data_IF_068007460241
#
_entry.id   IF_068007460241
#
_cell.length_a   1.000
_cell.length_b   1.000
_cell.length_c   1.000
_cell.angle_alpha   90.00
_cell.angle_beta   90.00
_cell.angle_gamma   90.00
#
_symmetry.space_group_name_H-M   'P 1'
#
loop_
_entity.id
_entity.type
_entity.pdbx_description
1 polymer ?
#
# COMPACT_ATOMS: atom_id res chain seq x y z
N UNK A 1 12.98 1.13 5.09
CA UNK A 1 12.21 1.19 4.18
C UNK A 1 11.41 -0.01 3.82
N UNK A 2 10.20 -0.36 3.41
CA UNK A 2 9.58 -1.46 3.38
C UNK A 2 10.22 -2.44 2.69
N UNK A 3 10.61 -2.16 1.10
CA UNK A 3 11.50 -2.88 0.27
C UNK A 3 12.64 -3.31 0.80
N UNK A 4 13.54 -2.41 1.51
CA UNK A 4 15.10 -3.30 1.92
C UNK A 4 14.88 -4.50 3.16
N UNK A 5 13.89 -3.93 3.95
CA UNK A 5 13.58 -4.57 5.11
C UNK A 5 12.77 -5.97 5.28
N UNK A 6 11.86 -6.05 4.21
CA UNK A 6 11.07 -6.81 3.93
C UNK A 6 10.88 -7.53 2.65
N UNK A 7 11.23 -6.67 1.29
CA UNK A 7 11.25 -7.25 -0.38
C UNK A 7 12.76 -7.81 -0.05
N UNK A 8 13.59 -7.57 0.19
CA UNK A 8 14.67 -7.83 -0.38
C UNK A 8 15.23 -8.90 0.53
N UNK A 9 14.84 -9.55 1.81
CA UNK A 9 15.24 -10.75 2.40
C UNK A 9 13.96 -11.61 2.04
N UNK A 10 13.06 -11.47 1.05
CA UNK A 10 12.19 -12.46 0.84
C UNK A 10 10.74 -12.64 1.57
N UNK A 11 10.42 -11.84 2.26
CA UNK A 11 9.09 -12.05 3.06
C UNK A 11 8.22 -11.48 2.75
N UNK A 12 8.11 -10.43 2.12
CA UNK A 12 7.36 -9.91 1.00
C UNK A 12 7.32 -10.02 -0.54
N UNK A 13 6.38 -10.42 -1.24
CA UNK A 13 6.53 -9.69 -2.71
C UNK A 13 6.72 -8.39 -3.00
N UNK A 14 7.43 -8.22 -3.81
CA UNK A 14 7.46 -6.71 -4.45
C UNK A 14 6.85 -5.87 -4.75
N UNK A 15 5.11 -6.20 -4.90
CA UNK A 15 4.14 -5.94 -5.27
C UNK A 15 3.11 -5.15 -4.55
N UNK A 16 3.57 -5.94 -2.97
CA UNK A 16 3.38 -5.08 -2.03
C UNK A 16 3.98 -3.41 -1.62
N UNK A 17 5.38 -3.86 -1.79
CA UNK A 17 6.33 -2.82 -1.24
C UNK A 17 5.69 -1.15 -2.63
N UNK A 18 5.68 -1.94 -3.61
CA UNK A 18 5.00 -1.13 -4.83
C UNK A 18 3.89 -0.46 -4.52
N UNK A 19 2.45 -1.13 -3.74
CA UNK A 19 1.15 -1.14 -3.65
C UNK A 19 1.38 0.31 -2.62
N UNK A 20 1.89 -0.12 -1.62
CA UNK A 20 2.46 0.85 0.29
C UNK A 20 3.30 1.87 -0.70
N UNK A 21 4.25 1.82 -1.48
CA UNK A 21 4.72 3.25 -1.80
C UNK A 21 3.37 4.06 -2.62
N UNK A 22 2.53 3.55 -3.43
CA UNK A 22 1.59 4.05 -3.87
C UNK A 22 0.45 4.85 -3.05
N UNK A 23 -0.04 3.69 -2.73
CA UNK A 23 -0.97 4.54 -1.36
C UNK A 23 -0.47 5.91 -1.06
N UNK A 24 0.90 5.38 -0.09
CA UNK A 24 1.81 6.49 0.86
C UNK A 24 1.32 7.81 0.00
N UNK A 25 1.74 7.93 -1.16
CA UNK A 25 1.78 9.20 -2.02
C UNK A 25 0.11 9.50 -2.38
N UNK A 26 -0.31 8.91 -3.00
CA UNK A 26 -1.97 9.04 -3.01
C UNK A 26 -2.30 9.66 -1.94
N UNK A 27 -1.94 9.56 -0.69
CA UNK A 27 -2.87 9.75 0.73
C UNK A 27 -1.65 11.18 0.62
N UNK A 28 -0.85 11.33 0.82
CA UNK A 28 0.26 12.73 0.88
C UNK A 28 -0.06 13.72 -0.20
N UNK A 29 -0.61 13.44 -1.43
CA UNK A 29 -1.19 14.43 -2.46
C UNK A 29 -2.50 14.84 -1.96
N UNK A 30 -3.37 13.62 -1.93
CA UNK A 30 -4.73 14.12 -1.11
C UNK A 30 -4.86 14.62 -0.27
N UNK A 31 -4.11 15.12 0.88
CA UNK A 31 -3.98 15.49 2.06
C UNK A 31 -3.25 16.97 1.97
N UNK A 32 -2.03 16.96 1.37
CA UNK A 32 -1.70 18.10 0.99
C UNK A 32 -1.54 19.25 -0.35
N UNK A 33 -1.74 18.04 -1.23
CA UNK A 33 -2.21 18.91 -2.55
C UNK A 33 -3.38 19.58 -3.55
N UNK A 34 -3.00 20.77 -3.65
CA UNK A 34 -4.78 21.58 -3.82
C UNK A 34 -6.04 21.10 -5.05
N UNK A 35 -4.87 20.34 -5.34
CA UNK A 35 -5.64 19.86 -6.71
C UNK A 35 -5.94 18.57 -6.88
N UNK A 36 -6.23 17.76 -6.14
CA UNK A 36 -5.86 16.26 -6.21
C UNK A 36 -6.77 15.61 -5.15
N UNK A 37 -7.63 15.03 -5.82
CA UNK A 37 -8.92 14.44 -5.08
C UNK A 37 -9.20 12.65 -6.06
N UNK A 38 -9.55 11.90 -4.87
CA UNK A 38 -10.16 10.54 -5.73
C UNK A 38 -11.51 10.75 -5.56
N UNK A 39 -12.04 9.89 -6.26
CA UNK A 39 -13.34 9.23 -6.75
C UNK A 39 -13.82 8.17 -5.69
N UNK A 40 -14.94 8.22 -5.76
CA UNK A 40 -15.23 6.93 -4.80
C UNK A 40 -14.59 5.39 -5.77
N UNK A 41 -14.81 5.14 -6.89
CA UNK A 41 -14.29 4.07 -8.08
C UNK A 41 -12.50 4.37 -7.90
N UNK A 42 -12.18 5.00 -7.51
CA UNK A 42 -10.97 4.91 -6.97
C UNK A 42 -10.26 4.43 -6.05
N UNK A 43 -11.47 4.86 -4.99
CA UNK A 43 -11.41 4.04 -3.84
C UNK A 43 -11.84 2.41 -3.76
N UNK A 44 -13.05 2.11 -4.53
CA UNK A 44 -13.91 1.11 -4.38
C UNK A 44 -12.92 0.01 -5.01
N UNK A 45 -11.71 0.51 -6.31
CA UNK A 45 -10.57 -0.02 -6.89
C UNK A 45 -9.69 -0.59 -5.94
N UNK A 46 -9.03 0.34 -4.79
CA UNK A 46 -8.12 0.65 -4.20
C UNK A 46 -8.09 -0.04 -2.77
N UNK A 47 -9.21 -0.14 -2.45
CA UNK A 47 -9.70 -0.54 -0.87
C UNK A 47 -9.50 -2.00 -0.69
N UNK A 48 -9.90 -3.15 -1.83
CA UNK A 48 -9.66 -4.77 -1.47
C UNK A 48 -7.77 -4.77 -1.56
N UNK A 49 -7.51 -3.52 -2.11
CA UNK A 49 -5.76 -4.10 -2.56
C UNK A 49 -4.86 -3.68 -0.71
N UNK A 50 -5.48 -2.16 -0.73
CA UNK A 50 -5.49 -2.13 1.09
C UNK A 50 -5.55 -3.24 2.43
N UNK A 51 -6.72 -3.80 2.08
CA UNK A 51 -6.96 -4.86 2.65
C UNK A 51 -6.23 -6.07 2.18
N UNK A 52 -5.97 -6.33 1.22
CA UNK A 52 -4.86 -7.62 0.80
C UNK A 52 -3.07 -7.55 1.70
N UNK A 53 -2.89 -6.11 1.36
CA UNK A 53 -1.71 -5.83 1.96
C UNK A 53 -1.91 -5.68 3.23
N UNK A 54 -2.88 -5.74 4.29
CA UNK A 54 -2.91 -6.06 5.47
C UNK A 54 -2.90 -7.35 6.16
N UNK A 55 -3.53 -8.31 5.19
CA UNK A 55 -4.14 -9.76 5.61
C UNK A 55 -2.35 -10.50 5.24
N UNK A 56 -1.43 -9.74 4.22
CA UNK A 56 -0.01 -10.34 4.19
C UNK A 56 0.90 -9.90 5.25
N UNK A 57 0.89 -8.68 6.01
CA UNK A 57 1.63 -8.36 6.99
C UNK A 57 1.14 -9.22 8.38
N UNK A 58 0.00 -9.40 8.16
CA UNK A 58 -0.84 -10.20 9.61
C UNK A 58 0.09 -11.67 9.82
N UNK A 59 -0.63 -12.17 8.15
CA UNK A 59 0.19 -13.80 7.97
C UNK A 59 1.71 -13.64 8.81
N UNK A 60 2.53 -12.71 8.01
CA UNK A 60 3.70 -12.69 8.41
C UNK A 60 4.23 -12.23 9.73
N UNK A 61 3.33 -11.41 10.76
CA UNK A 61 3.72 -11.49 11.88
C UNK A 61 3.00 -12.44 12.63
N UNK A 62 2.63 -13.68 12.54
CA UNK A 62 1.56 -14.89 12.91
C UNK A 62 2.55 -16.01 12.42
N UNK A 63 3.79 -15.87 11.88
CA UNK A 63 4.89 -16.95 11.84
C UNK A 63 5.69 -17.37 12.90
#
# INVERSE_FOLDING_TARGET
MLSKEFVLPGLLPRELSKFYTDIFNKRQNSDYEDFVNYTSEDIDFLYPQAVSFIDAIEKLIKQ
#
